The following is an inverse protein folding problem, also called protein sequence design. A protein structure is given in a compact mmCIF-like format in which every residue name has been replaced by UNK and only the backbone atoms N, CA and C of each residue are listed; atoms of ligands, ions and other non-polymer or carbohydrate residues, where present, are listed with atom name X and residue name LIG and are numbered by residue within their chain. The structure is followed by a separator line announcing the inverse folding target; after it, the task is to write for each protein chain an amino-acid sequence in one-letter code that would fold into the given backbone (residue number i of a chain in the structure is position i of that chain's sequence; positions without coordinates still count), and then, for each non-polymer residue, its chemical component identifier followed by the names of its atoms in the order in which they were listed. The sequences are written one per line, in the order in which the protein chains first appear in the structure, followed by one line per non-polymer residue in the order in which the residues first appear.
data_IF_926284961817
#
_entry.id   IF_926284961817
#
_cell.length_a   1.000
_cell.length_b   1.000
_cell.length_c   1.000
_cell.angle_alpha   90.00
_cell.angle_beta   90.00
_cell.angle_gamma   90.00
#
_symmetry.space_group_name_H-M   'P 1'
#
loop_
_entity.id
_entity.type
_entity.pdbx_description
1 polymer ?
#
# COMPACT_ATOMS: atom_id res chain seq x y z
N UNK A 1 -13.73 -1.67 -3.06
CA UNK A 1 -12.82 -0.41 -3.26
C UNK A 1 -12.70 -0.19 -4.54
N UNK A 2 -12.19 1.28 -4.91
CA UNK A 2 -12.03 1.40 -6.61
C UNK A 2 -10.29 1.51 -6.72
N UNK A 3 -9.46 0.52 -6.90
CA UNK A 3 -8.15 1.15 -7.59
C UNK A 3 -8.11 2.13 -7.98
N UNK A 4 -9.20 2.92 -9.18
CA UNK A 4 -8.65 3.79 -9.20
C UNK A 4 -8.52 5.30 -8.62
N UNK A 5 -8.82 5.78 -7.73
CA UNK A 5 -9.12 6.22 -7.03
C UNK A 5 -7.68 6.49 -6.10
N UNK A 6 -7.35 5.34 -5.54
CA UNK A 6 -5.50 4.62 -5.20
C UNK A 6 -5.02 5.07 -6.30
N UNK A 7 -4.82 5.14 -7.23
CA UNK A 7 -3.93 5.31 -8.33
C UNK A 7 -3.80 6.67 -8.76
N UNK A 8 -4.94 7.54 -8.64
CA UNK A 8 -5.11 8.70 -8.71
C UNK A 8 -4.42 9.62 -7.96
N UNK A 9 -4.92 9.13 -6.84
CA UNK A 9 -4.10 10.08 -5.26
C UNK A 9 -2.54 9.75 -5.36
N UNK A 10 -2.59 8.34 -5.53
CA UNK A 10 -0.74 8.10 -5.54
C UNK A 10 0.16 8.84 -6.49
N UNK A 11 -0.66 9.13 -7.93
CA UNK A 11 -0.06 9.82 -9.11
C UNK A 11 -0.11 11.42 -8.44
N UNK A 12 -0.90 11.58 -7.48
CA UNK A 12 -0.52 13.51 -6.97
C UNK A 12 -0.23 13.77 -5.82
N UNK A 13 1.08 12.55 -5.31
CA UNK A 13 1.30 12.39 -4.17
C UNK A 13 0.88 12.80 -3.17
N UNK A 14 -0.63 12.23 -3.04
CA UNK A 14 -1.63 12.77 -1.50
C UNK A 14 -1.43 11.65 -1.16
N UNK A 15 -0.29 11.15 -0.27
CA UNK A 15 0.05 9.85 0.61
C UNK A 15 0.39 10.56 1.44
N UNK A 16 -0.31 9.92 2.76
CA UNK A 16 0.38 10.43 4.28
C UNK A 16 1.20 8.73 4.51
N UNK A 17 1.88 9.16 5.57
CA UNK A 17 3.12 8.08 5.85
C UNK A 17 2.81 8.03 7.15
N UNK A 18 2.70 7.33 8.14
CA UNK A 18 2.99 7.44 9.54
C UNK A 18 4.39 7.19 9.34
N UNK A 19 5.03 7.82 10.92
CA UNK A 19 6.28 7.46 11.22
C UNK A 19 6.38 5.80 11.68
N UNK A 20 5.54 5.37 12.35
CA UNK A 20 5.68 3.42 12.40
C UNK A 20 5.08 2.79 11.04
N UNK A 21 4.76 3.37 10.56
CA UNK A 21 4.68 2.77 9.13
C UNK A 21 5.81 2.74 8.30
N UNK A 22 6.76 3.95 8.26
CA UNK A 22 8.05 4.46 7.59
C UNK A 22 9.11 3.59 8.62
N UNK A 23 8.90 3.30 9.71
CA UNK A 23 9.82 2.88 10.15
C UNK A 23 9.78 0.96 10.27
N UNK A 24 8.63 0.63 9.88
CA UNK A 24 8.42 -0.97 9.14
C UNK A 24 8.89 -0.99 7.78
N UNK A 25 8.50 0.01 6.95
CA UNK A 25 9.21 0.05 5.73
C UNK A 25 10.88 -0.62 5.99
N UNK A 26 11.25 0.77 6.48
CA UNK A 26 12.94 0.84 6.80
C UNK A 26 13.67 -0.89 6.75
N UNK A 27 12.59 -1.62 8.29
CA UNK A 27 13.08 -2.39 8.71
C UNK A 27 13.10 -3.70 7.58
N UNK A 28 11.96 -3.70 6.55
CA UNK A 28 11.54 -4.45 5.56
C UNK A 28 12.72 -4.29 4.81
N UNK A 29 13.15 -2.59 3.97
CA UNK A 29 13.99 -2.58 2.79
C UNK A 29 13.03 -2.04 2.05
N UNK A 30 11.85 -1.44 2.18
CA UNK A 30 10.99 -0.97 1.47
C UNK A 30 11.03 0.44 1.43
N UNK A 31 11.25 0.79 -0.01
CA UNK A 31 11.26 2.27 -0.30
C UNK A 31 9.89 3.18 -0.47
N UNK A 32 9.87 4.46 -0.52
CA UNK A 32 8.64 5.02 -0.52
C UNK A 32 7.63 4.77 -2.60
N UNK A 33 9.04 4.88 -2.72
CA UNK A 33 9.20 4.63 -4.12
C UNK A 33 8.34 3.31 -4.66
N UNK A 34 8.72 2.15 -3.54
CA UNK A 34 8.67 1.12 -3.86
C UNK A 34 6.92 0.58 -3.47
N UNK A 35 6.81 1.09 -2.69
CA UNK A 35 4.87 1.12 -2.37
C UNK A 35 4.29 2.12 -3.43
N UNK A 36 4.93 3.50 -3.76
CA UNK A 36 4.00 3.78 -5.07
C UNK A 36 3.97 3.10 -6.57
N UNK A 37 4.93 2.31 -6.74
CA UNK A 37 4.99 1.36 -7.67
C UNK A 37 4.55 0.00 -7.30
N UNK A 38 4.38 -0.27 -6.07
CA UNK A 38 2.90 -1.09 -5.97
C UNK A 38 1.48 -0.59 -6.02
N UNK A 39 1.36 0.48 -5.80
CA UNK A 39 0.10 0.53 -5.86
C UNK A 39 -0.61 0.58 -7.64
N UNK A 40 0.73 1.34 -8.24
CA UNK A 40 0.55 1.44 -9.51
C UNK A 40 0.41 0.13 -10.73
N UNK A 41 0.90 -0.56 -10.48
CA UNK A 41 1.11 -2.03 -10.60
C UNK A 41 0.11 -2.99 -10.64
N UNK A 42 -0.20 -2.56 -9.07
CA UNK A 42 -1.25 -3.76 -8.20
C UNK A 42 -2.60 -3.19 -8.64
N UNK A 43 -3.35 -4.83 -7.78
CA UNK A 43 -5.13 -4.96 -7.79
C UNK A 43 -5.00 -4.92 -6.24
N UNK A 44 -6.37 -4.94 -5.99
CA UNK A 44 -7.32 -5.06 -4.82
C UNK A 44 -7.25 -6.53 -4.80
N UNK A 45 -6.87 -7.15 -3.70
CA UNK A 45 -7.08 -8.41 -3.37
C UNK A 45 -8.28 -8.68 -2.09
N UNK A 46 -8.34 -8.02 -1.67
CA UNK A 46 -9.10 -7.86 -0.13
C UNK A 46 -9.09 -6.31 -0.08
N UNK A 47 -10.74 -6.54 0.74
CA UNK A 47 -11.41 -5.01 1.27
C UNK A 47 -11.53 -5.60 2.41
N UNK A 48 -11.63 -4.33 3.20
CA UNK A 48 -11.74 -4.05 4.79
C UNK A 48 -12.89 -2.57 5.23
N UNK A 49 -14.01 -3.09 4.68
CA UNK A 49 -15.00 -1.89 4.63
C UNK A 49 -15.07 -1.19 5.49
N UNK A 50 -15.24 -2.39 6.99
CA UNK A 50 -15.27 -1.89 7.94
C UNK A 50 -14.07 -1.50 8.82
N UNK A 51 -12.73 -1.13 8.25
CA UNK A 51 -11.81 -0.80 8.78
C UNK A 51 -11.99 0.75 9.51
N UNK A 52 -11.39 1.42 10.66
CA UNK A 52 -12.10 2.36 11.39
C UNK A 52 -10.06 2.95 11.57
N UNK A 53 -9.91 4.00 11.17
CA UNK A 53 -11.33 5.52 10.72
C UNK A 53 -11.47 5.43 9.45
N UNK A 54 -11.08 4.72 8.27
CA UNK A 54 -11.09 4.73 7.03
C UNK A 54 -11.21 2.95 6.89
N UNK A 55 -12.47 2.74 5.91
CA UNK A 55 -12.38 1.58 4.95
C UNK A 55 -10.65 1.62 4.39
N UNK A 56 -10.58 0.25 3.96
CA UNK A 56 -9.31 0.20 3.39
C UNK A 56 -8.97 -1.21 2.88
N UNK A 57 -7.88 -1.58 2.21
CA UNK A 57 -7.93 -2.87 1.58
C UNK A 57 -6.24 -3.14 1.27
N UNK A 58 -6.19 -4.66 1.05
CA UNK A 58 -5.19 -4.91 0.71
C UNK A 58 -4.48 -4.93 -1.03
N UNK A 59 -3.84 -4.44 -1.49
CA UNK A 59 -3.26 -4.54 -3.14
C UNK A 59 -1.92 -5.46 -2.78
N UNK A 60 -1.99 -6.28 -3.90
CA UNK A 60 -1.06 -6.79 -4.34
C UNK A 60 -0.25 -6.28 -5.51
N UNK A 61 1.02 -6.09 -5.39
CA UNK A 61 1.81 -5.09 -6.42
C UNK A 61 3.17 -5.60 -6.51
N UNK A 62 4.09 -4.91 -6.97
CA UNK A 62 5.27 -4.82 -7.19
C UNK A 62 6.35 -4.01 -6.84
N UNK A 63 7.16 -4.17 -6.04
CA UNK A 63 8.18 -3.11 -6.09
C UNK A 63 9.36 -2.46 -7.40
N UNK A 64 10.01 -1.72 -7.27
CA UNK A 64 10.80 -0.95 -8.06
C UNK A 64 11.35 -1.81 -9.08
N UNK A 65 11.86 -3.45 -8.18
CA UNK A 65 12.55 -4.17 -8.88
C UNK A 65 11.86 -5.34 -9.47
N UNK A 66 10.48 -5.38 -9.25
CA UNK A 66 9.44 -6.54 -10.06
C UNK A 66 9.33 -7.75 -8.77
N UNK A 67 9.77 -7.72 -7.65
CA UNK A 67 9.52 -8.40 -6.53
C UNK A 67 8.54 -7.85 -6.22
N UNK A 68 7.40 -9.32 -5.77
CA UNK A 68 5.66 -8.69 -4.87
C UNK A 68 5.95 -8.31 -3.83
N UNK A 69 4.96 -7.23 -3.76
CA UNK A 69 4.97 -6.39 -2.41
C UNK A 69 3.47 -6.41 -2.31
N UNK A 70 2.65 -6.59 -0.70
CA UNK A 70 1.75 -6.13 -0.29
C UNK A 70 1.60 -5.07 0.09
N UNK A 71 0.78 -4.54 0.25
CA UNK A 71 0.09 -2.92 0.73
C UNK A 71 -1.29 -3.21 1.41
N UNK A 72 -1.35 -2.52 2.60
CA UNK A 72 -2.57 -2.35 3.53
C UNK A 72 -2.98 -0.96 3.27
N UNK A 73 -3.37 -0.23 2.62
CA UNK A 73 -3.98 1.11 2.44
C UNK A 73 -5.39 1.26 3.13
N UNK A 74 -5.83 2.47 3.44
CA UNK A 74 -7.08 3.49 3.75
C UNK A 74 -6.71 4.34 2.64
N UNK A 75 -8.19 4.78 2.27
CA UNK A 75 -8.46 6.30 1.91
C UNK A 75 -9.90 7.14 2.23
N UNK A 76 -9.30 8.35 2.23
CA UNK A 76 -10.59 8.67 2.78
C UNK A 76 -11.24 10.17 1.14
N UNK A 77 -10.49 9.51 0.32
CA UNK A 77 -11.24 10.17 -1.00
C UNK A 77 -10.51 11.75 -1.11
N UNK A 78 -9.29 11.92 -0.04
CA UNK A 78 -8.18 12.80 -0.01
C UNK A 78 -7.27 12.30 -0.35
N UNK A 79 -6.87 12.10 0.59
CA UNK A 79 -5.46 11.42 0.90
C UNK A 79 -5.31 9.79 1.38
N UNK A 80 -4.60 8.83 0.71
CA UNK A 80 -3.79 7.90 0.88
C UNK A 80 -3.14 7.73 2.16
N UNK A 81 -3.82 6.33 3.08
CA UNK A 81 -2.89 6.57 4.06
C UNK A 81 -2.46 5.13 4.38
N UNK A 82 -1.36 4.95 4.31
CA UNK A 82 -0.42 3.78 4.16
C UNK A 82 -0.79 2.77 5.55
N UNK A 83 -1.13 2.23 5.77
CA UNK A 83 -1.16 1.04 7.03
C UNK A 83 -0.19 0.61 7.50
N UNK A 84 0.29 -0.24 6.41
CA UNK A 84 1.41 -1.30 5.75
C UNK A 84 1.85 -1.68 5.07
N UNK A 85 3.07 -2.15 4.93
CA UNK A 85 3.15 -2.65 3.34
C UNK A 85 4.55 -3.97 4.08
N UNK A 86 4.36 -4.81 3.18
CA UNK A 86 5.98 -6.34 3.62
C UNK A 86 5.49 -7.07 2.28
N UNK A 87 6.53 -7.81 2.60
CA UNK A 87 6.93 -8.90 1.25
C UNK A 87 5.96 -10.03 1.94
N UNK A 88 5.62 -10.52 1.27
CA UNK A 88 5.25 -12.50 1.64
C UNK A 88 6.09 -13.24 2.02
N UNK A 89 5.68 -13.96 3.09
CA UNK A 89 7.04 -14.80 3.15
C UNK A 89 6.50 -16.27 2.33
N UNK A 90 8.13 -16.03 1.57
CA UNK A 90 7.40 -17.51 0.67
C UNK A 90 8.41 -18.65 1.25
N UNK A 91 9.28 -18.64 2.08
CA UNK A 91 9.46 -19.50 2.73
C UNK A 91 8.38 -20.85 3.50
N UNK A 92 7.36 -20.37 3.60
CA UNK A 92 6.37 -21.60 4.02
C UNK A 92 5.37 -22.04 3.48
N UNK A 93 6.02 -21.97 2.10
CA UNK A 93 4.95 -22.10 1.43
C UNK A 93 5.71 -23.40 0.03
#
# INVERSE_FOLDING_TARGET
MNLDIYQKLCSESKILWTQHCLQRMQERDISRADVKNGIATGEIIEDYPDDYPYPSCLIFGYNVNGRILYIVAGCDNINIYIITAYYPDTKKF
#
